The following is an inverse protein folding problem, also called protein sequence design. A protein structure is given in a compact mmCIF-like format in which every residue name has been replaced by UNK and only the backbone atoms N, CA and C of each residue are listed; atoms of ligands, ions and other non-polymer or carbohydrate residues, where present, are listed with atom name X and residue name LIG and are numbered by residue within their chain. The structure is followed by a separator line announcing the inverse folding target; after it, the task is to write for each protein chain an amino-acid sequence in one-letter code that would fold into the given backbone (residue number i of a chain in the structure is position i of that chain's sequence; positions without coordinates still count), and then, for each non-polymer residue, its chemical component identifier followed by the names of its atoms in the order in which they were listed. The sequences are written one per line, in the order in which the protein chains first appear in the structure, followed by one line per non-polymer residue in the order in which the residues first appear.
data_IF_911371271736
#
_entry.id   IF_911371271736
#
_cell.length_a   1.000
_cell.length_b   1.000
_cell.length_c   1.000
_cell.angle_alpha   90.00
_cell.angle_beta   90.00
_cell.angle_gamma   90.00
#
_symmetry.space_group_name_H-M   'P 1'
#
loop_
_entity.id
_entity.type
_entity.pdbx_description
1 polymer ?
#
# COMPACT_ATOMS: atom_id res chain seq x y z
N UNK A 1 -2.92 12.54 -5.65
CA UNK A 1 -1.76 13.25 -5.50
C UNK A 1 -1.36 12.48 -4.19
N UNK A 2 -1.84 12.98 -2.83
CA UNK A 2 -2.02 12.75 -1.67
C UNK A 2 -1.73 11.10 -1.27
N UNK A 3 -2.47 10.29 -1.76
CA UNK A 3 -2.47 8.74 -1.68
C UNK A 3 -1.38 8.10 -3.04
N UNK A 4 -0.80 8.88 -3.59
CA UNK A 4 0.48 8.68 -4.49
C UNK A 4 1.89 8.79 -3.78
N UNK A 5 1.67 9.86 -3.00
CA UNK A 5 2.95 10.00 -2.28
C UNK A 5 3.26 9.31 -0.96
N UNK A 6 1.81 8.79 -0.20
CA UNK A 6 2.07 8.09 0.82
C UNK A 6 2.99 6.46 0.60
N UNK A 7 2.38 5.84 -0.48
CA UNK A 7 2.66 4.90 -1.44
C UNK A 7 4.29 4.88 -1.65
N UNK A 8 4.53 5.82 -2.29
CA UNK A 8 6.19 6.03 -2.78
C UNK A 8 7.04 6.31 -1.07
N UNK A 9 6.55 6.91 -0.08
CA UNK A 9 6.93 6.86 1.09
C UNK A 9 7.26 5.82 1.79
N UNK A 10 6.28 5.00 1.92
CA UNK A 10 6.06 3.35 2.23
C UNK A 10 7.25 2.76 1.50
N UNK A 11 7.64 2.59 -0.02
CA UNK A 11 8.34 1.74 -0.59
C UNK A 11 9.97 2.85 -0.06
N UNK A 12 10.02 3.97 0.30
CA UNK A 12 11.11 4.40 0.20
C UNK A 12 11.54 4.04 1.99
N UNK A 13 10.34 4.00 2.79
CA UNK A 13 11.34 3.40 4.02
C UNK A 13 11.30 1.76 4.23
N UNK A 14 10.47 0.68 3.23
CA UNK A 14 11.15 -0.46 3.32
C UNK A 14 12.88 -0.58 2.68
N UNK A 15 12.97 -0.13 1.78
CA UNK A 15 14.25 -0.03 1.32
C UNK A 15 15.61 0.64 1.99
N UNK A 16 15.23 1.80 3.12
CA UNK A 16 15.67 2.35 4.05
C UNK A 16 16.13 1.04 5.09
N UNK A 17 15.63 0.12 5.30
CA UNK A 17 15.35 -0.94 6.52
C UNK A 17 16.45 -1.91 5.69
N UNK A 18 16.36 -2.43 4.71
CA UNK A 18 17.00 -3.11 3.77
C UNK A 18 18.28 -3.14 3.82
N UNK A 19 18.57 -1.77 2.78
CA UNK A 19 19.70 -0.97 3.42
C UNK A 19 20.61 -0.94 4.35
N UNK A 20 19.75 -0.50 5.36
CA UNK A 20 20.60 -0.47 6.25
C UNK A 20 20.99 -1.64 7.71
N UNK A 21 20.49 -2.41 7.44
CA UNK A 21 20.70 -4.05 7.65
C UNK A 21 22.10 -4.83 7.17
N UNK A 22 22.00 -4.23 5.36
CA UNK A 22 22.68 -5.06 4.04
C UNK A 22 23.96 -4.35 4.58
N UNK A 23 24.06 -2.63 4.48
CA UNK A 23 25.26 -2.01 5.25
C UNK A 23 26.21 -2.39 6.44
N UNK A 24 24.97 -2.80 7.53
CA UNK A 24 25.42 -3.15 8.66
C UNK A 24 26.53 -4.43 8.19
N UNK A 25 25.96 -5.12 7.32
CA UNK A 25 26.88 -6.38 7.38
C UNK A 25 27.85 -6.22 6.44
N UNK A 26 27.65 -5.78 5.28
CA UNK A 26 28.75 -5.18 4.23
C UNK A 26 29.88 -4.67 5.10
N UNK A 27 30.09 -3.54 5.67
CA UNK A 27 31.15 -2.73 7.00
C UNK A 27 31.67 -4.16 7.74
N UNK A 28 30.69 -5.14 8.56
CA UNK A 28 31.07 -6.02 9.12
C UNK A 28 32.33 -6.55 9.06
N UNK A 29 31.85 -7.67 7.31
CA UNK A 29 32.59 -8.18 6.77
C UNK A 29 33.84 -7.50 6.37
N UNK A 30 33.74 -6.09 6.00
CA UNK A 30 34.70 -5.44 5.47
C UNK A 30 36.53 -5.46 6.39
N UNK A 31 35.48 -5.28 7.58
CA UNK A 31 36.38 -4.87 8.73
C UNK A 31 36.64 -6.06 9.31
N UNK A 32 36.18 -7.29 9.07
CA UNK A 32 36.96 -9.00 9.41
C UNK A 32 37.78 -9.19 8.51
N UNK A 33 37.37 -8.59 7.16
CA UNK A 33 38.50 -9.12 6.04
C UNK A 33 39.85 -8.47 6.21
N UNK A 34 39.59 -6.66 6.52
CA UNK A 34 40.81 -5.96 6.69
C UNK A 34 41.67 -6.48 7.91
N UNK A 35 41.38 -7.03 9.01
CA UNK A 35 41.58 -7.71 10.12
C UNK A 35 42.31 -8.74 9.56
N UNK A 36 41.87 -9.35 8.80
CA UNK A 36 42.87 -11.10 8.07
C UNK A 36 44.00 -10.64 7.36
N UNK A 37 44.14 -9.43 6.82
CA UNK A 37 45.15 -8.95 5.86
C UNK A 37 44.24 -9.22 4.29
N UNK A 38 43.43 -8.82 4.29
CA UNK A 38 42.34 -9.27 2.87
C UNK A 38 42.26 -7.37 2.17
N UNK A 39 43.19 -7.03 1.82
CA UNK A 39 42.87 -5.57 1.92
C UNK A 39 42.14 -5.12 0.65
N UNK A 40 42.66 -5.82 -0.56
CA UNK A 40 41.68 -5.79 -1.82
C UNK A 40 39.87 -6.26 -1.97
N UNK A 41 39.86 -7.40 -0.92
CA UNK A 41 38.40 -7.54 -0.64
C UNK A 41 37.76 -6.54 0.60
N UNK A 42 38.53 -5.92 1.67
CA UNK A 42 38.47 -4.78 2.31
C UNK A 42 37.59 -3.53 1.75
N UNK A 43 38.20 -2.92 0.58
CA UNK A 43 37.91 -1.70 0.05
C UNK A 43 37.08 -2.20 -1.54
N UNK A 44 36.82 -2.79 -1.68
CA UNK A 44 36.16 -3.50 -2.68
C UNK A 44 34.53 -3.23 -1.88
N UNK A 45 34.67 -4.09 -0.59
CA UNK A 45 33.33 -3.95 0.76
C UNK A 45 33.19 -2.54 1.06
N UNK A 46 33.86 -1.57 1.54
CA UNK A 46 33.92 -0.25 1.80
C UNK A 46 33.30 0.25 0.53
N UNK A 47 33.78 -0.11 -0.80
CA UNK A 47 33.17 1.25 -2.18
C UNK A 47 31.97 0.62 -2.49
N UNK A 48 31.48 -0.75 -2.17
CA UNK A 48 30.04 -1.34 -2.03
C UNK A 48 29.19 -0.19 -0.98
N UNK A 49 29.84 -0.34 0.24
CA UNK A 49 28.93 0.27 1.07
C UNK A 49 28.46 1.38 1.01
N UNK A 50 29.72 2.38 0.61
CA UNK A 50 29.62 3.69 -0.29
C UNK A 50 28.61 3.65 -1.24
N UNK A 51 28.59 3.07 -2.03
CA UNK A 51 27.86 3.01 -3.37
C UNK A 51 26.15 2.75 -3.00
N UNK A 52 26.24 2.09 -1.64
CA UNK A 52 24.63 1.66 -1.47
C UNK A 52 24.11 3.30 -0.78
N UNK A 53 24.65 3.44 0.39
CA UNK A 53 24.81 4.54 0.96
C UNK A 53 24.94 5.90 0.03
N UNK A 54 25.01 5.73 -1.10
CA UNK A 54 25.00 7.05 -1.98
C UNK A 54 22.98 6.94 -2.81
N UNK A 55 22.85 5.58 -3.10
CA UNK A 55 21.65 5.36 -3.70
C UNK A 55 20.55 5.35 -2.84
N UNK A 56 20.74 4.96 -1.29
CA UNK A 56 20.25 5.29 -0.23
C UNK A 56 19.32 6.90 0.39
N UNK A 57 20.93 7.95 -0.09
CA UNK A 57 20.43 9.44 0.55
C UNK A 57 19.99 10.09 -0.56
N UNK A 58 20.67 9.45 -2.10
CA UNK A 58 19.55 9.96 -3.34
C UNK A 58 18.03 9.58 -3.23
N UNK A 59 17.57 8.77 -2.95
CA UNK A 59 16.18 8.44 -2.35
C UNK A 59 15.92 8.94 -1.38
N UNK A 60 16.44 9.35 -0.47
CA UNK A 60 16.18 10.22 0.76
C UNK A 60 15.78 11.90 0.05
N UNK A 61 16.81 12.16 -0.71
CA UNK A 61 16.74 13.05 -1.44
C UNK A 61 15.04 13.89 -2.46
N UNK A 62 14.72 12.37 -2.94
CA UNK A 62 13.45 12.01 -3.62
C UNK A 62 13.71 11.73 -5.21
N UNK A 63 14.95 11.66 -5.55
CA UNK A 63 15.26 11.07 -6.97
C UNK A 63 15.36 9.49 -7.08
N UNK A 64 13.89 8.74 -7.08
CA UNK A 64 13.42 7.61 -6.87
C UNK A 64 13.36 7.01 -8.19
N UNK A 65 13.34 7.75 -9.21
CA UNK A 65 13.03 7.24 -10.57
C UNK A 65 13.41 5.81 -10.82
N UNK A 66 14.73 5.32 -10.77
CA UNK A 66 15.76 4.27 -11.38
C UNK A 66 16.79 4.01 -10.07
N UNK A 67 15.97 3.95 -8.65
CA UNK A 67 16.74 3.56 -7.28
C UNK A 67 16.82 1.95 -7.48
N UNK A 68 15.58 1.22 -7.51
CA UNK A 68 15.28 0.04 -7.45
C UNK A 68 16.31 -0.48 -8.87
N UNK A 69 16.22 -0.32 -9.96
CA UNK A 69 17.19 -1.04 -11.20
C UNK A 69 18.83 -0.32 -10.65
N UNK A 70 19.29 0.81 -10.19
CA UNK A 70 20.60 1.09 -9.79
C UNK A 70 20.91 0.03 -8.36
N UNK A 71 20.19 -0.01 -7.61
CA UNK A 71 20.22 -1.19 -6.54
C UNK A 71 20.92 -2.63 -7.29
N UNK A 72 19.72 -3.02 -7.55
CA UNK A 72 19.71 -4.66 -8.02
C UNK A 72 21.28 -4.65 -9.08
N UNK A 73 21.77 -3.75 -10.08
CA UNK A 73 22.57 -4.10 -10.29
C UNK A 73 23.86 -3.43 -10.10
N UNK A 74 24.00 -2.54 -8.88
CA UNK A 74 24.89 -2.47 -7.99
C UNK A 74 25.56 -3.52 -7.06
N UNK A 75 24.60 -4.31 -6.62
CA UNK A 75 24.39 -5.48 -5.38
C UNK A 75 24.90 -6.71 -6.58
N UNK A 76 24.54 -6.82 -7.57
CA UNK A 76 24.68 -8.26 -8.53
C UNK A 76 26.74 -7.75 -8.68
N UNK A 77 26.54 -6.53 -9.40
CA UNK A 77 28.49 -5.98 -10.15
C UNK A 77 28.86 -6.82 -8.67
N UNK A 78 28.76 -5.38 -7.23
CA UNK A 78 29.90 -6.04 -6.61
C UNK A 78 29.83 -7.48 -5.99
N UNK A 79 28.99 -7.73 -5.79
CA UNK A 79 28.87 -9.98 -5.22
C UNK A 79 29.91 -10.48 -6.69
N UNK A 80 29.77 -9.94 -7.86
CA UNK A 80 30.52 -10.47 -8.39
C UNK A 80 31.64 -10.63 -8.60
N UNK A 81 32.16 -8.91 -8.35
CA UNK A 81 33.79 -8.39 -8.15
C UNK A 81 33.90 -9.03 -6.86
N UNK A 82 33.53 -9.09 -6.15
CA UNK A 82 34.31 -10.09 -4.39
C UNK A 82 34.11 -10.99 -4.38
N UNK A 83 33.11 -11.69 -5.17
CA UNK A 83 33.41 -13.33 -5.42
C UNK A 83 34.63 -13.48 -6.64
N UNK A 84 35.13 -12.99 -7.49
CA UNK A 84 35.97 -12.92 -7.91
C UNK A 84 37.11 -12.61 -7.95
N UNK A 85 37.53 -11.86 -6.55
CA UNK A 85 38.66 -11.70 -6.03
C UNK A 85 38.92 -12.26 -5.06
N UNK A 86 38.07 -13.29 -4.03
CA UNK A 86 37.85 -14.23 -2.76
C UNK A 86 37.85 -15.35 -4.00
N UNK A 87 37.37 -15.85 -4.75
CA UNK A 87 37.39 -17.00 -5.00
C UNK A 87 35.97 -17.67 -4.67
N UNK A 88 35.77 -19.47 -5.11
CA UNK A 88 34.29 -19.62 -5.14
C UNK A 88 34.36 -20.37 -3.80
N UNK A 89 35.57 -20.96 -3.29
CA UNK A 89 35.60 -21.18 -1.74
C UNK A 89 35.26 -20.19 -0.28
N UNK A 90 35.21 -19.16 -1.22
CA UNK A 90 34.64 -17.99 0.14
C UNK A 90 33.35 -18.22 0.08
N UNK A 91 32.53 -18.43 -0.60
CA UNK A 91 31.61 -18.61 -0.26
C UNK A 91 30.64 -17.27 -0.70
N UNK A 92 31.41 -16.37 -1.21
CA UNK A 92 30.72 -14.50 -1.30
C UNK A 92 29.49 -14.83 -2.10
N UNK A 93 29.53 -15.49 -3.14
CA UNK A 93 28.07 -15.50 -4.38
C UNK A 93 27.36 -16.09 -3.61
N UNK A 94 26.73 -16.57 -2.18
CA UNK A 94 25.84 -16.87 -1.71
C UNK A 94 24.98 -16.13 -0.82
N UNK A 95 25.69 -14.44 -1.21
CA UNK A 95 25.18 -13.81 -0.48
C UNK A 95 23.76 -13.21 -1.96
N UNK A 96 23.78 -13.80 -3.14
CA UNK A 96 23.01 -13.34 -3.75
C UNK A 96 21.41 -13.76 -3.52
N UNK A 97 21.28 -15.01 -2.67
CA UNK A 97 20.36 -15.45 -2.33
C UNK A 97 19.45 -14.75 -1.24
N UNK A 98 19.93 -14.15 -0.27
CA UNK A 98 19.20 -12.74 0.44
C UNK A 98 19.00 -11.83 -0.57
N UNK A 99 19.56 -11.43 -1.16
CA UNK A 99 19.61 -10.42 -1.87
C UNK A 99 17.95 -10.43 -3.33
N UNK A 100 17.51 -11.68 -3.79
CA UNK A 100 16.52 -12.40 -4.23
C UNK A 100 15.39 -12.25 -3.56
N UNK A 101 15.88 -12.56 -1.98
CA UNK A 101 14.85 -12.24 -1.40
C UNK A 101 14.40 -11.20 -0.84
N UNK A 102 14.84 -10.34 -0.34
CA UNK A 102 15.27 -9.07 -0.30
C UNK A 102 14.21 -8.02 -1.28
N UNK A 103 14.42 -8.72 -2.60
CA UNK A 103 13.79 -8.13 -4.11
C UNK A 103 12.15 -7.91 -3.66
N UNK A 104 12.01 -9.36 -3.40
CA UNK A 104 10.44 -10.10 -3.23
C UNK A 104 9.85 -8.93 -2.30
N UNK A 105 10.47 -8.48 -1.41
CA UNK A 105 9.29 -7.88 -0.33
C UNK A 105 9.51 -5.82 -0.53
N UNK A 106 10.96 -5.53 -0.95
CA UNK A 106 10.92 -4.58 -1.42
C UNK A 106 10.31 -3.65 -2.47
N UNK A 107 10.06 -4.50 -3.84
CA UNK A 107 9.47 -3.76 -5.01
C UNK A 107 7.37 -4.16 -4.63
N UNK A 108 7.05 -5.15 -4.11
CA UNK A 108 5.46 -5.09 -3.77
C UNK A 108 4.92 -5.86 -4.93
N UNK A 109 4.30 -6.71 -4.81
CA UNK A 109 3.91 -7.14 -5.71
C UNK A 109 2.37 -6.90 -6.56
N UNK A 110 2.82 -5.52 -7.11
CA UNK A 110 1.74 -4.42 -7.86
C UNK A 110 1.75 -4.83 -9.25
N UNK A 111 0.97 -4.92 -9.40
CA UNK A 111 0.55 -5.09 -11.23
C UNK A 111 1.23 -4.74 -12.07
N UNK A 112 1.90 -3.19 -11.76
CA UNK A 112 2.45 -2.62 -12.77
C UNK A 112 3.98 -3.09 -13.22
N UNK A 113 4.64 -3.45 -11.82
CA UNK A 113 5.81 -3.73 -11.30
C UNK A 113 6.02 -4.86 -12.24
N UNK A 114 5.60 -6.13 -12.40
CA UNK A 114 5.90 -7.25 -12.91
C UNK A 114 6.50 -7.91 -13.53
N UNK A 115 7.12 -7.22 -14.61
CA UNK A 115 7.88 -6.99 -15.91
C UNK A 115 9.17 -6.98 -15.10
N UNK A 116 9.10 -5.73 -14.50
CA UNK A 116 10.59 -5.20 -13.95
C UNK A 116 11.21 -5.92 -13.06
N UNK A 117 10.36 -6.80 -12.10
CA UNK A 117 10.51 -7.38 -10.94
C UNK A 117 11.24 -9.09 -11.44
N UNK A 118 10.38 -9.41 -12.54
CA UNK A 118 11.30 -10.57 -12.83
C UNK A 118 12.53 -10.16 -13.57
N UNK A 119 12.44 -9.07 -14.61
CA UNK A 119 13.84 -8.94 -15.40
C UNK A 119 14.68 -8.63 -14.38
N UNK A 120 14.83 -8.22 -13.05
CA UNK A 120 15.68 -7.92 -12.04
C UNK A 120 15.80 -9.55 -11.44
N UNK A 121 15.03 -10.94 -10.90
CA UNK A 121 15.27 -11.91 -10.67
C UNK A 121 16.26 -12.63 -11.77
N UNK A 122 15.92 -12.49 -13.06
CA UNK A 122 16.65 -13.06 -13.88
C UNK A 122 17.93 -12.55 -13.81
N UNK A 123 17.97 -11.07 -14.32
CA UNK A 123 19.59 -10.79 -14.13
C UNK A 123 20.54 -10.92 -12.43
N UNK A 124 19.65 -11.25 -11.24
CA UNK A 124 20.49 -11.98 -9.92
C UNK A 124 20.34 -13.40 -10.23
N UNK A 125 19.69 -14.15 -10.71
CA UNK A 125 19.86 -15.57 -11.41
C UNK A 125 20.56 -15.81 -12.40
N UNK A 126 21.43 -15.20 -13.32
CA UNK A 126 22.17 -15.08 -14.39
C UNK A 126 23.73 -14.46 -13.75
N UNK A 127 23.50 -13.51 -12.77
CA UNK A 127 24.80 -13.36 -12.16
C UNK A 127 25.18 -14.22 -10.92
N UNK A 128 24.22 -15.13 -10.47
CA UNK A 128 25.09 -16.21 -10.03
C UNK A 128 25.22 -17.32 -10.35
N UNK A 129 24.67 -17.44 -11.51
CA UNK A 129 25.36 -19.08 -12.60
C UNK A 129 26.31 -18.48 -13.05
N UNK A 130 26.35 -17.03 -13.59
CA UNK A 130 27.64 -16.68 -14.32
C UNK A 130 28.97 -16.52 -13.30
N UNK A 131 28.75 -16.18 -12.18
CA UNK A 131 29.75 -16.61 -10.96
C UNK A 131 30.20 -17.80 -10.74
N UNK A 132 29.29 -18.81 -10.80
CA UNK A 132 29.71 -20.26 -10.79
C UNK A 132 30.22 -20.80 -11.73
N UNK A 133 30.03 -20.60 -13.21
CA UNK A 133 30.75 -20.90 -14.29
C UNK A 133 31.70 -20.21 -14.87
N UNK A 134 32.37 -18.96 -14.43
CA UNK A 134 33.41 -18.52 -14.57
C UNK A 134 34.59 -18.41 -13.49
N UNK A 135 33.99 -18.36 -12.47
CA UNK A 135 35.14 -17.67 -10.98
C UNK A 135 35.90 -18.83 -10.33
N UNK A 136 37.23 -19.15 -10.60
CA UNK A 136 37.75 -19.97 -10.16
C UNK A 136 37.82 -19.99 -8.48
N UNK A 137 38.12 -21.33 -8.12
CA UNK A 137 37.42 -21.79 -6.63
C UNK A 137 38.51 -20.76 -6.08
N UNK A 138 39.53 -20.67 -6.21
CA UNK A 138 40.68 -20.11 -5.53
C UNK A 138 41.04 -18.42 -5.87
N UNK A 139 41.00 -17.81 -5.32
CA UNK A 139 41.74 -16.16 -5.88
C UNK A 139 42.88 -16.35 -6.16
N UNK A 140 42.79 -15.63 -7.47
CA UNK A 140 44.02 -15.52 -8.31
C UNK A 140 44.53 -13.81 -8.01
N UNK A 141 43.86 -12.92 -7.69
CA UNK A 141 44.01 -11.57 -6.62
C UNK A 141 44.66 -11.62 -5.56
N UNK A 142 45.07 -12.97 -4.70
CA UNK A 142 45.19 -11.94 -3.22
C UNK A 142 45.73 -13.40 -2.78
N UNK A 143 46.53 -13.56 -1.78
CA UNK A 143 46.94 -14.80 -1.18
C UNK A 143 45.89 -15.04 0.03
N UNK A 144 45.36 -16.26 0.10
CA UNK A 144 44.17 -16.44 0.93
C UNK A 144 44.63 -17.88 1.18
N UNK A 145 45.02 -18.25 2.76
CA UNK A 145 45.07 -19.51 3.28
C UNK A 145 44.16 -20.50 3.13
N UNK A 146 44.21 -21.64 3.16
CA UNK A 146 42.82 -22.77 3.06
C UNK A 146 42.25 -22.58 4.69
N UNK A 147 43.20 -22.14 5.85
CA UNK A 147 42.08 -21.84 7.14
C UNK A 147 41.38 -20.72 7.04
N UNK A 148 41.63 -19.41 6.23
CA UNK A 148 41.12 -18.75 6.05
C UNK A 148 39.56 -18.98 5.32
N UNK A 149 39.64 -19.53 4.07
CA UNK A 149 39.03 -20.16 3.12
C UNK A 149 37.67 -20.76 4.19
N UNK A 150 37.81 -21.61 4.93
CA UNK A 150 37.40 -22.56 5.72
C UNK A 150 36.00 -21.66 6.83
N UNK A 151 37.11 -20.71 7.46
CA UNK A 151 36.31 -19.70 8.19
C UNK A 151 35.19 -18.73 7.09
N UNK A 152 36.04 -17.93 5.93
CA UNK A 152 35.23 -17.26 5.36
C UNK A 152 33.60 -18.14 4.88
N UNK A 153 34.21 -19.15 4.10
CA UNK A 153 32.37 -20.08 3.79
C UNK A 153 31.76 -19.85 5.26
N UNK A 154 32.00 -20.35 6.23
CA UNK A 154 31.26 -20.64 7.32
C UNK A 154 30.73 -19.76 7.72
N UNK A 155 31.47 -18.55 7.97
CA UNK A 155 30.86 -17.06 8.07
C UNK A 155 30.20 -16.66 7.21
N UNK A 156 30.19 -16.54 6.04
CA UNK A 156 29.26 -16.13 4.84
C UNK A 156 28.35 -17.15 5.18
N UNK A 157 28.15 -18.31 4.73
CA UNK A 157 26.75 -19.29 5.29
C UNK A 157 26.15 -19.19 6.21
N UNK A 158 26.70 -18.75 7.43
CA UNK A 158 25.76 -17.87 8.55
C UNK A 158 25.09 -17.04 8.17
N UNK A 159 25.99 -16.02 7.99
CA UNK A 159 25.60 -14.45 7.65
C UNK A 159 24.35 -14.40 6.20
N UNK A 160 24.51 -15.68 5.52
CA UNK A 160 23.44 -15.84 4.32
C UNK A 160 22.28 -16.26 5.08
N UNK A 161 22.13 -17.22 5.93
CA UNK A 161 20.95 -17.61 6.39
C UNK A 161 20.29 -16.92 7.00
N UNK A 162 21.25 -16.01 8.26
CA UNK A 162 20.71 -14.79 9.30
C UNK A 162 20.28 -13.77 8.15
N UNK A 163 20.45 -13.28 7.23
CA UNK A 163 20.27 -12.56 6.13
C UNK A 163 18.69 -12.66 6.14
N UNK A 164 18.83 -14.01 5.67
CA UNK A 164 17.38 -14.26 4.91
C UNK A 164 16.70 -14.53 5.95
N UNK A 165 16.58 -15.04 6.97
CA UNK A 165 15.33 -15.17 8.41
C UNK A 165 15.15 -13.63 8.40
N UNK A 166 16.16 -12.62 8.67
CA UNK A 166 15.81 -10.64 8.78
C UNK A 166 15.38 -10.39 7.72
N UNK A 167 15.38 -10.64 6.44
CA UNK A 167 14.59 -10.16 5.32
C UNK A 167 13.25 -10.50 5.05
N UNK A 168 13.14 -12.19 5.74
CA UNK A 168 11.94 -12.33 5.71
C UNK A 168 11.12 -11.89 6.65
N UNK A 169 11.51 -11.61 7.65
CA UNK A 169 11.04 -11.18 9.05
C UNK A 169 10.51 -9.17 8.52
N UNK A 170 11.11 -8.76 8.14
CA UNK A 170 11.31 -7.16 7.64
C UNK A 170 9.90 -7.45 6.77
N UNK A 171 10.24 -8.06 5.52
CA UNK A 171 9.48 -8.32 4.48
C UNK A 171 7.93 -8.42 5.05
N UNK A 172 7.75 -9.48 5.95
CA UNK A 172 6.27 -9.50 6.51
C UNK A 172 5.76 -8.70 7.46
N UNK A 173 6.45 -8.22 8.18
CA UNK A 173 6.27 -6.92 9.11
C UNK A 173 5.51 -5.98 8.11
N UNK A 174 6.31 -5.29 6.86
CA UNK A 174 5.69 -4.16 5.94
C UNK A 174 4.37 -4.87 5.20
N UNK A 175 4.57 -6.45 4.89
CA UNK A 175 3.01 -6.63 3.71
C UNK A 175 1.88 -6.88 4.91
N UNK A 176 2.07 -7.14 6.26
CA UNK A 176 1.07 -7.04 7.11
C UNK A 176 0.73 -5.88 7.42
N UNK A 177 1.63 -4.71 7.31
CA UNK A 177 1.36 -2.99 7.71
C UNK A 177 0.27 -2.62 6.30
N UNK A 178 0.66 -3.08 5.36
CA UNK A 178 -0.38 -2.61 4.59
C UNK A 178 -1.53 -3.52 3.99
N UNK A 179 -1.47 -4.46 4.89
CA UNK A 179 -3.04 -5.59 4.35
C UNK A 179 -3.58 -4.99 5.89
N UNK A 180 -3.40 -4.20 6.76
CA UNK A 180 -4.00 -3.83 7.84
C UNK A 180 -4.67 -2.12 7.43
N UNK A 181 -3.96 -1.60 6.96
CA UNK A 181 -4.22 -0.56 6.16
C UNK A 181 -5.52 -0.49 4.86
N UNK A 182 -5.25 -1.24 4.00
CA UNK A 182 -6.40 -2.08 3.02
C UNK A 182 -7.71 -2.45 3.83
N UNK A 183 -7.69 -3.43 4.70
CA UNK A 183 -8.66 -3.74 5.58
C UNK A 183 -9.52 -2.44 6.11
N UNK A 184 -8.93 -1.82 6.61
CA UNK A 184 -8.98 -0.43 7.52
C UNK A 184 -10.06 0.35 6.29
N UNK A 185 -9.70 1.00 5.51
CA UNK A 185 -10.03 1.56 3.93
C UNK A 185 -11.18 0.84 3.68
N UNK A 186 -11.34 -0.38 3.55
CA UNK A 186 -12.31 -1.30 2.80
C UNK A 186 -13.46 -1.12 3.94
N UNK A 187 -12.97 -0.70 5.70
CA UNK A 187 -14.33 -1.21 6.46
C UNK A 187 -14.73 0.32 6.60
N UNK A 188 -14.25 1.37 6.43
CA UNK A 188 -14.28 2.61 6.06
C UNK A 188 -15.49 3.00 5.07
N UNK A 189 -14.98 2.39 3.94
CA UNK A 189 -15.27 2.78 2.59
C UNK A 189 -17.23 2.10 2.81
N UNK A 190 -17.30 0.75 3.40
CA UNK A 190 -18.44 0.09 3.62
C UNK A 190 -19.39 0.90 4.19
N UNK A 191 -18.64 1.42 5.71
CA UNK A 191 -19.51 2.12 6.37
C UNK A 191 -20.24 3.13 6.02
N UNK A 192 -19.46 4.38 5.20
CA UNK A 192 -19.65 5.13 4.33
C UNK A 192 -20.96 4.44 3.64
N UNK A 193 -20.78 4.02 2.54
CA UNK A 193 -22.03 3.24 2.15
C UNK A 193 -23.29 2.53 2.76
N UNK A 194 -23.45 2.49 3.97
CA UNK A 194 -24.58 2.01 4.43
C UNK A 194 -24.84 2.96 4.78
N UNK A 195 -24.32 4.23 5.31
CA UNK A 195 -25.09 5.28 5.84
C UNK A 195 -25.82 5.98 4.88
N UNK A 196 -24.80 6.26 3.67
CA UNK A 196 -25.52 6.39 2.36
C UNK A 196 -27.03 5.74 2.12
N UNK A 197 -27.02 4.40 1.91
CA UNK A 197 -28.07 3.78 1.81
C UNK A 197 -29.06 4.00 3.04
N UNK A 198 -29.06 3.97 4.00
CA UNK A 198 -29.62 4.90 5.01
C UNK A 198 -30.48 5.62 5.02
N UNK A 199 -29.23 7.05 4.45
CA UNK A 199 -29.74 7.84 3.94
C UNK A 199 -30.95 8.35 2.42
N UNK A 200 -30.48 7.49 2.28
CA UNK A 200 -31.16 7.37 0.73
C UNK A 200 -32.87 6.50 0.93
N UNK A 201 -32.71 5.68 1.73
CA UNK A 201 -33.41 5.04 2.28
C UNK A 201 -34.98 6.41 2.75
N UNK A 202 -34.48 6.92 3.51
CA UNK A 202 -34.97 7.67 4.03
C UNK A 202 -35.55 8.89 3.05
N UNK A 203 -35.10 9.43 2.15
CA UNK A 203 -35.09 10.17 1.42
C UNK A 203 -35.97 9.97 0.13
N UNK A 204 -36.29 8.45 -0.01
CA UNK A 204 -36.95 7.69 -0.78
C UNK A 204 -38.30 7.99 -0.15
N UNK A 205 -38.25 7.68 1.25
CA UNK A 205 -39.95 7.70 2.32
C UNK A 205 -40.29 9.33 2.23
N UNK A 206 -39.38 9.83 2.12
CA UNK A 206 -39.70 11.52 2.34
C UNK A 206 -40.42 12.05 0.87
N UNK A 207 -40.09 11.50 -0.23
CA UNK A 207 -40.81 11.71 -1.78
C UNK A 207 -41.84 11.28 -1.78
N UNK A 208 -41.77 9.51 -1.17
CA UNK A 208 -43.42 8.98 -1.04
C UNK A 208 -44.57 9.83 -0.39
N UNK A 209 -43.97 10.39 1.01
CA UNK A 209 -45.37 11.31 1.61
C UNK A 209 -45.47 12.37 0.71
N UNK A 210 -44.13 13.21 0.34
CA UNK A 210 -44.47 14.63 -0.75
C UNK A 210 -45.11 14.28 -1.42
N UNK A 211 -45.26 13.12 -2.40
CA UNK A 211 -45.86 12.50 -3.63
C UNK A 211 -47.57 12.42 -3.13
N UNK A 212 -47.38 11.17 -2.25
CA UNK A 212 -48.60 10.73 -2.02
C UNK A 212 -49.59 11.33 -0.87
N UNK A 213 -49.00 11.49 0.27
CA UNK A 213 -49.69 11.63 1.45
C UNK A 213 -50.06 13.50 1.84
N UNK A 214 -49.22 13.89 1.44
CA UNK A 214 -49.72 15.55 0.60
C UNK A 214 -50.83 15.92 -0.35
N UNK A 215 -50.21 14.66 -1.44
CA UNK A 215 -50.89 15.43 -2.41
C UNK A 215 -52.70 14.91 -2.47
N UNK A 216 -52.76 13.99 -1.61
CA UNK A 216 -54.44 13.14 -1.22
C UNK A 216 -55.38 14.96 -0.74
N UNK A 217 -55.05 15.50 0.45
CA UNK A 217 -56.15 16.01 1.08
C UNK A 217 -55.94 17.46 0.39
N UNK A 218 -54.50 17.91 -0.63
CA UNK A 218 -54.74 18.87 -1.61
C UNK A 218 -55.98 18.96 -2.63
N UNK A 219 -55.43 17.83 -2.82
CA UNK A 219 -56.51 17.44 -4.18
C UNK A 219 -57.82 18.14 -3.86
N UNK A 220 -58.68 17.43 -2.55
CA UNK A 220 -59.45 17.40 -1.53
C UNK A 220 -60.00 18.57 -1.05
N UNK A 221 -59.46 19.72 -0.97
CA UNK A 221 -59.11 20.96 -0.87
C UNK A 221 -59.34 21.76 -2.05
N UNK A 222 -58.97 21.94 -3.05
CA UNK A 222 -58.88 21.87 -4.93
C UNK A 222 -59.97 21.58 -5.19
N UNK A 223 -60.61 20.44 -5.15
CA UNK A 223 -62.34 19.83 -5.60
C UNK A 223 -63.46 20.17 -4.64
N UNK A 224 -63.31 20.45 -2.98
CA UNK A 224 -64.28 20.83 -2.66
C UNK A 224 -64.30 22.83 -2.57
N UNK A 225 -63.19 23.14 -2.79
CA UNK A 225 -63.30 24.60 -3.32
C UNK A 225 -63.53 25.03 -4.65
N UNK A 226 -63.51 23.86 -5.80
CA UNK A 226 -64.15 24.53 -6.94
C UNK A 226 -66.28 24.36 -6.69
N UNK A 227 -65.88 23.26 -6.25
CA UNK A 227 -67.54 23.01 -5.72
C UNK A 227 -68.00 24.29 -5.04
N UNK A 228 -67.45 25.15 -4.33
CA UNK A 228 -67.75 26.24 -3.90
C UNK A 228 -68.17 27.41 -4.90
N UNK A 229 -67.81 26.96 -5.79
CA UNK A 229 -68.11 27.80 -7.14
C UNK A 229 -69.63 27.47 -7.50
N UNK A 230 -69.69 26.56 -8.01
CA UNK A 230 -70.55 26.01 -8.77
C UNK A 230 -71.72 25.11 -7.98
N UNK A 231 -72.07 25.28 -6.75
CA UNK A 231 -72.78 24.77 -6.21
C UNK A 231 -74.15 25.98 -6.05
N UNK A 232 -75.51 25.45 -5.96
CA UNK A 232 -76.51 26.56 -5.58
C UNK A 232 -76.35 26.93 -4.20
N UNK A 233 -76.91 28.40 -3.74
CA UNK A 233 -76.86 29.53 -2.71
C UNK A 233 -77.43 28.30 -1.36
N UNK A 234 -77.16 26.82 -1.29
CA UNK A 234 -77.68 26.48 0.23
C UNK A 234 -77.08 26.04 1.59
N UNK A 235 -77.32 26.83 2.64
CA UNK A 235 -76.71 26.97 3.29
C UNK A 235 -75.94 25.44 4.07
N UNK A 236 -76.91 24.23 4.00
CA UNK A 236 -76.26 23.26 4.53
C UNK A 236 -75.24 22.67 3.85
N UNK A 237 -75.52 22.65 2.40
CA UNK A 237 -74.39 22.44 1.45
C UNK A 237 -72.91 22.85 1.49
N UNK A 238 -73.01 24.59 1.54
CA UNK A 238 -72.00 25.31 2.15
C UNK A 238 -71.10 24.96 3.40
N UNK A 239 -72.20 24.64 3.80
CA UNK A 239 -71.30 24.22 5.43
C UNK A 239 -70.82 22.69 5.18
N UNK A 240 -71.00 22.01 4.80
CA UNK A 240 -70.70 20.55 4.73
C UNK A 240 -69.49 21.05 3.77
N UNK A 241 -69.40 21.51 2.34
CA UNK A 241 -67.90 22.20 1.86
C UNK A 241 -66.94 22.69 3.09
N UNK A 242 -67.32 23.37 3.17
CA UNK A 242 -66.62 24.35 4.45
C UNK A 242 -65.49 23.22 5.19
N UNK A 243 -66.90 22.56 6.06
CA UNK A 243 -65.96 21.10 6.93
C UNK A 243 -65.04 20.24 6.21
N UNK A 244 -65.40 20.03 4.67
CA UNK A 244 -65.03 19.30 4.18
C UNK A 244 -63.16 19.92 3.93
N UNK A 245 -62.74 21.32 3.24
CA UNK A 245 -61.98 21.95 3.58
C UNK A 245 -61.37 22.01 4.96
N UNK A 246 -61.97 22.35 5.99
CA UNK A 246 -61.28 22.83 7.28
C UNK A 246 -60.44 20.94 7.50
N UNK A 247 -61.07 20.42 7.19
CA UNK A 247 -60.56 18.67 7.18
C UNK A 247 -59.64 18.38 6.83
N UNK A 248 -59.72 18.83 5.42
CA UNK A 248 -58.84 18.48 4.73
C UNK A 248 -57.44 19.43 4.69
N UNK A 249 -57.46 20.78 5.09
CA UNK A 249 -56.60 21.03 5.41
C UNK A 249 -55.49 20.77 6.87
N UNK A 250 -56.39 20.15 7.51
CA UNK A 250 -55.94 19.55 8.66
C UNK A 250 -55.17 18.63 8.86
N UNK A 251 -55.54 17.53 7.68
CA UNK A 251 -54.92 16.60 7.29
C UNK A 251 -53.97 16.77 6.84
N UNK A 252 -53.22 17.61 5.98
CA UNK A 252 -52.43 18.27 4.80
C UNK A 252 -51.37 18.81 5.99
N UNK A 253 -51.97 19.68 7.03
CA UNK A 253 -51.11 20.06 8.01
C UNK A 253 -50.10 19.04 8.68
N UNK A 254 -50.92 17.84 9.00
CA UNK A 254 -50.61 17.13 9.85
C UNK A 254 -49.36 15.82 9.02
N UNK A 255 -49.44 16.07 7.47
CA UNK A 255 -48.94 15.37 6.56
C UNK A 255 -47.59 16.18 6.31
N UNK A 256 -47.72 17.21 6.53
CA UNK A 256 -46.32 18.40 6.36
C UNK A 256 -45.02 17.94 7.54
N UNK A 257 -46.11 18.47 8.96
CA UNK A 257 -45.60 17.99 9.86
C UNK A 257 -45.00 16.84 10.15
N UNK A 258 -45.64 15.68 9.57
CA UNK A 258 -44.93 14.44 9.70
C UNK A 258 -43.50 14.32 8.85
N UNK A 259 -43.82 14.91 7.70
CA UNK A 259 -42.46 14.86 6.46
C UNK A 259 -41.63 15.96 6.80
N UNK A 260 -41.46 17.64 7.92
CA UNK A 260 -40.51 17.95 8.36
C UNK A 260 -39.94 17.16 9.07
N UNK A 261 -40.59 16.83 10.67
CA UNK A 261 -40.19 15.93 11.62
C UNK A 261 -39.08 14.87 11.26
N UNK A 262 -39.46 14.03 9.89
CA UNK A 262 -38.83 13.56 9.70
C UNK A 262 -37.34 13.49 8.90
N UNK A 263 -37.95 14.58 8.15
CA UNK A 263 -36.52 15.51 7.69
C UNK A 263 -35.56 16.17 8.64
N UNK A 264 -36.17 16.03 9.88
CA UNK A 264 -35.37 16.63 11.04
C UNK A 264 -34.50 16.30 11.72
N UNK A 265 -35.10 14.99 11.60
CA UNK A 265 -34.31 13.49 12.26
C UNK A 265 -33.22 13.46 11.34
N UNK A 266 -33.50 13.59 9.73
CA UNK A 266 -32.29 12.98 8.99
C UNK A 266 -30.82 13.68 9.22
N UNK A 267 -31.03 15.39 9.45
CA UNK A 267 -30.17 16.41 9.43
C UNK A 267 -29.75 16.37 10.65
N UNK A 268 -30.14 15.84 12.07
CA UNK A 268 -29.40 15.86 12.69
C UNK A 268 -28.44 14.61 13.01
N UNK A 269 -28.90 13.52 12.11
CA UNK A 269 -27.47 12.21 12.15
C UNK A 269 -26.42 13.11 11.65
#
# INVERSE_FOLDING_TARGET
MVAIISKQRAASRRLIYFGAVALTVILGTGVINHSRGLWLSAYILYSFAAAIGVIMFLDYLGYSKYKNASLVVTINFFLSCITMVEGLDAGGYLFIIPTIFALVFMLGNTREYKGEVIGYFVISVLSFSLSILFIPEKSNWQNITADIYSKMFTTNAIAVVVLCAVFAYIGIYFERQVYESLVNERNKAKHQEQMIREQNGYLREIAFMSSHTVRAPLSNILGLAALMRDVPNDPDTHSLVMDGIQNSAKDLDNAIHHMVSKTGNLIRR
#
